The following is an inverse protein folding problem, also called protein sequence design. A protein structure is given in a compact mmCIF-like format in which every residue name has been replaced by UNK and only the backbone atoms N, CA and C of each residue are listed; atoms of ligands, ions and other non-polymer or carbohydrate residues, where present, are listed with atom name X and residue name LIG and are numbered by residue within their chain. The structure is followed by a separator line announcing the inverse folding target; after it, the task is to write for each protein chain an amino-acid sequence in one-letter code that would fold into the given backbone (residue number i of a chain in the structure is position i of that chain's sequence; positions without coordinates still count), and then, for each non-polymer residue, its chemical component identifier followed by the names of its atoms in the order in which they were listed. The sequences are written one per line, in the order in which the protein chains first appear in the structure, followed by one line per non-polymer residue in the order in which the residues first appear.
data_IF_647730997621
#
_entry.id   IF_647730997621
#
_cell.length_a   1.000
_cell.length_b   1.000
_cell.length_c   1.000
_cell.angle_alpha   90.00
_cell.angle_beta   90.00
_cell.angle_gamma   90.00
#
_symmetry.space_group_name_H-M   'P 1'
#
loop_
_entity.id
_entity.type
_entity.pdbx_description
1 polymer ?
#
# COMPACT_ATOMS: atom_id res chain seq x y z
N UNK A 1 -6.79 -21.48 11.14
CA UNK A 1 -7.64 -22.29 9.85
C UNK A 1 -7.75 -21.59 8.72
N UNK A 2 -9.10 -20.66 8.67
CA UNK A 2 -9.96 -20.18 7.35
C UNK A 2 -8.32 -19.24 6.77
N UNK A 3 -8.27 -18.55 7.21
CA UNK A 3 -7.02 -17.54 7.25
C UNK A 3 -6.02 -18.39 6.11
N UNK A 4 -5.42 -19.27 6.66
CA UNK A 4 -4.19 -20.22 5.76
C UNK A 4 -5.10 -20.64 4.73
N UNK A 5 -6.14 -21.58 4.92
CA UNK A 5 -6.67 -21.86 3.75
C UNK A 5 -7.12 -20.77 2.04
N UNK A 6 -7.81 -19.63 2.77
CA UNK A 6 -8.07 -18.69 1.81
C UNK A 6 -6.74 -18.05 1.27
N UNK A 7 -5.67 -17.33 1.62
CA UNK A 7 -3.97 -17.37 1.41
C UNK A 7 -3.65 -18.14 0.82
N UNK A 8 -3.81 -19.66 1.00
CA UNK A 8 -3.90 -20.36 0.09
C UNK A 8 -4.60 -20.16 -1.59
N UNK A 9 -5.77 -20.47 -1.75
CA UNK A 9 -6.54 -19.62 -2.68
C UNK A 9 -6.64 -18.67 -3.45
N UNK A 10 -5.44 -18.00 -2.85
CA UNK A 10 -5.22 -16.62 -3.73
C UNK A 10 -3.79 -17.51 -4.59
N UNK A 11 -3.53 -18.20 -4.48
CA UNK A 11 -2.05 -18.74 -5.00
C UNK A 11 -2.72 -19.95 -6.05
N UNK A 12 -4.44 -20.30 -6.14
CA UNK A 12 -4.58 -21.09 -7.37
C UNK A 12 -5.08 -20.08 -8.71
N UNK A 13 -4.86 -21.04 -9.77
CA UNK A 13 -5.12 -20.72 -10.74
C UNK A 13 -6.13 -20.00 -11.11
N UNK A 14 -7.52 -20.52 -11.29
CA UNK A 14 -8.79 -19.70 -10.78
C UNK A 14 -8.98 -18.30 -10.32
N UNK A 15 -9.24 -17.33 -11.11
CA UNK A 15 -9.38 -16.11 -11.28
C UNK A 15 -10.76 -15.68 -10.36
N UNK A 16 -11.89 -16.36 -10.17
CA UNK A 16 -13.04 -16.25 -9.51
C UNK A 16 -12.89 -16.51 -7.70
N UNK A 17 -11.93 -17.59 -7.40
CA UNK A 17 -11.57 -18.04 -6.73
C UNK A 17 -10.40 -17.17 -6.10
N UNK A 18 -9.07 -16.76 -6.97
CA UNK A 18 -8.89 -15.62 -6.20
C UNK A 18 -8.89 -14.03 -5.56
N UNK A 19 -10.35 -14.37 -6.50
CA UNK A 19 -11.24 -12.84 -6.47
C UNK A 19 -12.04 -12.96 -5.02
N UNK A 20 -12.90 -14.53 -4.46
CA UNK A 20 -13.30 -14.89 -3.59
C UNK A 20 -12.27 -14.59 -1.94
N UNK A 21 -11.57 -15.37 -2.32
CA UNK A 21 -10.11 -15.35 -0.95
C UNK A 21 -10.17 -13.89 -0.87
N UNK A 22 -9.24 -13.16 -1.61
CA UNK A 22 -8.96 -11.28 -1.56
C UNK A 22 -10.35 -11.16 -0.64
N UNK A 23 -12.02 -11.52 -1.25
CA UNK A 23 -12.82 -10.50 -0.45
C UNK A 23 -12.83 -11.08 0.78
N UNK A 24 -12.81 -12.41 0.55
CA UNK A 24 -12.96 -13.30 1.82
C UNK A 24 -12.13 -12.74 3.23
N UNK A 25 -10.72 -12.78 2.80
CA UNK A 25 -9.36 -12.55 3.85
C UNK A 25 -9.63 -11.01 4.36
N UNK A 26 -10.04 -9.77 3.41
CA UNK A 26 -10.30 -8.70 3.79
C UNK A 26 -11.23 -8.32 5.25
N UNK A 27 -12.58 -9.00 4.53
CA UNK A 27 -13.29 -8.79 5.59
C UNK A 27 -13.33 -9.48 6.76
N UNK A 28 -12.42 -10.57 7.37
CA UNK A 28 -12.41 -11.20 8.24
C UNK A 28 -10.81 -10.89 8.85
N UNK A 29 -9.68 -10.55 8.13
CA UNK A 29 -9.14 -9.37 8.99
C UNK A 29 -9.27 -8.35 9.26
N UNK A 30 -9.82 -7.86 8.44
CA UNK A 30 -10.45 -6.05 8.92
C UNK A 30 -11.02 -6.18 10.06
N UNK A 31 -11.95 -6.87 10.42
CA UNK A 31 -12.83 -7.37 11.26
C UNK A 31 -11.54 -7.61 12.40
N UNK A 32 -10.54 -8.47 12.58
CA UNK A 32 -9.87 -8.48 13.28
C UNK A 32 -8.27 -7.89 13.26
N UNK A 33 -8.31 -6.76 13.05
CA UNK A 33 -7.18 -5.91 12.56
C UNK A 33 -6.45 -5.43 13.46
N UNK A 34 -6.92 -4.91 14.97
CA UNK A 34 -6.53 -5.07 16.42
C UNK A 34 -5.87 -6.14 16.62
N UNK A 35 -5.83 -7.27 16.71
CA UNK A 35 -6.00 -8.45 17.11
C UNK A 35 -4.28 -8.94 16.60
N UNK A 36 -3.98 -8.75 16.02
CA UNK A 36 -2.73 -9.10 15.30
C UNK A 36 -1.23 -8.48 16.04
N UNK A 37 -0.68 -9.25 16.67
CA UNK A 37 0.66 -9.02 17.36
C UNK A 37 2.16 -9.85 16.74
N UNK A 38 1.18 -10.70 15.85
CA UNK A 38 2.31 -11.42 15.29
C UNK A 38 2.61 -10.75 13.35
N UNK A 39 3.80 -10.67 13.31
CA UNK A 39 3.95 -10.20 12.12
C UNK A 39 4.57 -11.25 10.70
N UNK A 40 4.94 -12.37 11.68
CA UNK A 40 5.34 -13.73 11.28
C UNK A 40 3.94 -14.17 11.11
N UNK A 41 2.97 -14.38 11.06
CA UNK A 41 1.43 -15.16 11.60
C UNK A 41 0.74 -15.10 10.15
N UNK A 42 -0.39 -15.89 10.03
CA UNK A 42 -0.96 -15.99 8.88
C UNK A 42 -1.81 -14.55 8.14
N UNK A 43 -1.45 -13.07 9.20
CA UNK A 43 -1.88 -12.35 8.68
C UNK A 43 -0.97 -11.10 8.20
N UNK A 44 0.26 -11.63 8.05
CA UNK A 44 1.55 -11.13 7.90
C UNK A 44 1.44 -11.91 6.21
N UNK A 45 1.47 -13.44 6.43
CA UNK A 45 1.13 -13.81 4.97
C UNK A 45 -0.02 -13.78 4.00
N UNK A 46 -1.16 -13.54 4.73
CA UNK A 46 -2.29 -12.93 3.85
C UNK A 46 -2.29 -11.45 3.70
N UNK A 47 -1.49 -10.86 3.96
CA UNK A 47 -1.54 -9.32 3.28
C UNK A 47 -0.10 -9.34 1.91
N UNK A 48 1.11 -10.45 2.14
CA UNK A 48 1.66 -10.82 1.37
C UNK A 48 1.21 -11.01 0.02
N UNK A 49 0.20 -12.16 0.35
CA UNK A 49 -0.45 -13.11 -1.15
C UNK A 49 -1.42 -11.80 -1.51
N UNK A 50 -1.79 -11.02 -0.99
CA UNK A 50 -3.10 -9.62 -1.51
C UNK A 50 -2.14 -8.83 -1.91
N UNK A 51 -1.14 -8.40 -1.87
CA UNK A 51 0.02 -7.56 -2.63
C UNK A 51 0.42 -8.14 -3.48
N UNK A 52 0.80 -9.57 -3.81
CA UNK A 52 1.01 -10.34 -4.80
C UNK A 52 -0.29 -10.40 -5.90
N UNK A 53 -1.20 -10.14 -5.82
CA UNK A 53 -3.19 -10.26 -6.13
C UNK A 53 -2.86 -8.78 -6.58
N UNK A 54 -1.69 -8.04 -6.38
CA UNK A 54 -2.50 -7.07 -7.60
C UNK A 54 -1.70 -6.80 -8.78
N UNK A 55 -0.37 -7.80 -8.71
CA UNK A 55 -0.15 -8.10 -10.14
C UNK A 55 -1.01 -8.75 -10.88
N UNK A 56 -1.85 -9.33 -10.55
CA UNK A 56 -2.93 -9.66 -11.73
C UNK A 56 -3.22 -9.45 -12.53
N UNK A 57 -2.85 -10.04 -13.96
CA UNK A 57 -3.53 -9.46 -15.22
C UNK A 57 -5.24 -9.49 -15.25
N UNK A 58 -6.03 -10.01 -13.89
CA UNK A 58 -7.51 -9.72 -14.25
C UNK A 58 -8.10 -8.11 -13.46
N UNK A 59 -8.41 -7.77 -13.68
CA UNK A 59 -8.82 -6.25 -13.13
C UNK A 59 -9.19 -6.60 -11.70
N UNK A 60 -10.46 -7.10 -11.72
CA UNK A 60 -11.56 -7.50 -10.35
C UNK A 60 -10.51 -8.39 -9.70
N UNK A 61 -9.50 -9.20 -10.03
CA UNK A 61 -8.61 -9.27 -8.72
C UNK A 61 -7.77 -8.62 -8.02
N UNK A 62 -7.37 -7.54 -8.92
CA UNK A 62 -6.23 -6.27 -8.44
C UNK A 62 -7.51 -5.79 -7.04
N UNK A 63 -8.65 -5.35 -8.10
CA UNK A 63 -9.29 -4.66 -7.26
C UNK A 63 -10.17 -5.41 -5.45
N UNK A 64 -9.77 -6.64 -6.24
CA UNK A 64 -10.67 -6.87 -4.30
C UNK A 64 -9.26 -7.33 -3.41
N UNK A 65 -8.34 -7.28 -4.45
CA UNK A 65 -6.78 -7.32 -3.17
C UNK A 65 -7.08 -5.95 -2.95
N UNK A 66 -6.96 -5.28 -3.81
CA UNK A 66 -7.02 -3.53 -3.18
C UNK A 66 -7.94 -3.41 -1.80
N UNK A 67 -9.36 -3.33 -2.64
CA UNK A 67 -10.03 -3.63 -1.48
C UNK A 67 -9.88 -4.46 -0.14
N UNK A 68 -9.53 -5.53 0.07
CA UNK A 68 -9.28 -6.24 0.94
C UNK A 68 -8.21 -5.65 1.88
N UNK A 69 -6.92 -5.18 1.16
CA UNK A 69 -5.40 -4.54 1.75
C UNK A 69 -6.23 -3.23 2.55
N UNK A 70 -7.36 -2.05 2.35
CA UNK A 70 -7.50 -1.09 2.84
C UNK A 70 -8.70 -1.55 4.03
N UNK A 71 -9.11 -2.28 3.59
CA UNK A 71 -9.72 -3.21 4.90
C UNK A 71 -9.46 -3.66 5.97
N UNK A 72 -7.74 -4.00 5.40
CA UNK A 72 -7.17 -4.36 6.73
C UNK A 72 -6.41 -3.47 7.51
N UNK A 73 -6.01 -2.81 5.93
CA UNK A 73 -5.05 -1.83 7.03
C UNK A 73 -5.44 -0.15 7.58
N UNK A 74 -6.53 -0.16 6.73
CA UNK A 74 -7.49 0.99 7.73
C UNK A 74 -7.87 0.90 8.64
N UNK A 75 -8.04 -0.42 8.95
CA UNK A 75 -8.23 -0.61 10.70
C UNK A 75 -6.92 -0.84 11.81
N UNK A 76 -6.12 -1.40 10.84
CA UNK A 76 -4.89 -1.10 11.92
C UNK A 76 -4.36 0.24 12.14
N UNK A 77 -4.32 0.91 13.22
CA UNK A 77 -3.18 1.96 13.68
C UNK A 77 -1.64 1.75 13.96
N UNK A 78 -1.35 -0.11 14.59
CA UNK A 78 -0.52 0.21 15.25
C UNK A 78 0.38 -0.81 15.14
N UNK A 79 -0.24 -1.92 14.36
CA UNK A 79 0.54 -3.13 14.33
C UNK A 79 1.06 -3.70 12.81
N UNK A 80 1.48 -3.11 11.53
CA UNK A 80 2.07 -3.78 10.25
C UNK A 80 3.41 -2.76 10.83
N UNK A 81 3.97 -3.34 10.91
CA UNK A 81 5.82 -2.52 10.97
C UNK A 81 6.21 -2.46 9.02
N UNK A 82 6.62 -1.33 9.21
CA UNK A 82 7.14 -0.52 8.18
C UNK A 82 7.57 -1.13 6.82
N UNK A 83 8.02 -2.95 6.46
CA UNK A 83 8.46 -3.39 5.18
C UNK A 83 7.14 -3.68 4.60
N UNK A 84 6.31 -3.73 5.36
CA UNK A 84 4.89 -4.97 4.54
C UNK A 84 4.14 -3.61 4.43
N UNK A 85 3.62 -2.13 4.88
CA UNK A 85 3.50 -1.42 4.36
C UNK A 85 4.09 -0.31 3.25
N UNK A 86 5.24 -0.57 3.16
CA UNK A 86 5.84 -0.07 2.07
C UNK A 86 5.44 -0.52 1.00
N UNK A 87 6.05 -2.05 0.84
CA UNK A 87 5.60 -3.18 -0.28
C UNK A 87 4.20 -2.92 -0.68
N UNK A 88 3.23 -2.92 -0.02
CA UNK A 88 1.82 -2.55 -0.22
C UNK A 88 1.57 -1.33 -1.08
N UNK A 89 1.86 0.07 -0.49
CA UNK A 89 1.67 1.26 -1.24
C UNK A 89 2.64 0.84 -2.42
N UNK A 90 3.50 0.75 -2.77
CA UNK A 90 4.71 0.35 -3.90
C UNK A 90 3.73 -0.02 -5.19
N UNK A 91 2.88 -1.48 -4.87
CA UNK A 91 2.26 -2.23 -5.22
C UNK A 91 0.73 -1.59 -5.40
N UNK A 92 0.20 -1.01 -4.84
CA UNK A 92 -1.33 0.04 -4.96
C UNK A 92 -0.93 1.26 -6.18
N UNK A 93 0.72 1.67 -5.47
CA UNK A 93 1.03 3.04 -6.87
C UNK A 93 1.02 2.28 -8.37
N UNK A 94 1.82 1.37 -8.59
CA UNK A 94 1.99 0.62 -9.52
C UNK A 94 0.62 0.46 -10.15
N UNK A 95 -0.86 -0.24 -9.69
CA UNK A 95 -2.07 -0.45 -10.22
C UNK A 95 -2.65 0.91 -10.70
N UNK A 96 -2.47 2.40 -9.48
CA UNK A 96 -2.74 3.39 -9.93
C UNK A 96 -2.03 4.12 -11.47
N UNK A 97 -0.69 3.66 -11.51
CA UNK A 97 0.11 4.46 -12.49
C UNK A 97 0.04 3.21 -13.79
N UNK A 98 -0.85 2.41 -13.91
CA UNK A 98 -1.56 1.61 -14.81
C UNK A 98 -2.27 2.09 -15.93
N UNK A 99 -0.95 2.48 -17.55
CA UNK A 99 -2.12 3.48 -18.09
C UNK A 99 -3.38 2.87 -18.91
N UNK A 100 -2.79 1.11 -19.01
CA UNK A 100 -4.12 0.35 -19.36
C UNK A 100 -4.79 -0.57 -18.69
N UNK A 101 -4.55 0.32 -17.22
CA UNK A 101 -5.30 -0.48 -15.99
C UNK A 101 -7.10 0.12 -16.17
N UNK A 102 -7.70 -1.05 -15.99
CA UNK A 102 -8.84 -0.78 -15.52
C UNK A 102 -9.76 0.48 -14.52
N UNK A 103 -9.77 1.15 -14.81
CA UNK A 103 -10.70 2.17 -13.99
C UNK A 103 -11.16 1.86 -12.25
N UNK A 104 -11.86 0.88 -12.04
CA UNK A 104 -12.35 0.38 -11.02
C UNK A 104 -11.11 -0.23 -10.31
N UNK A 105 -10.03 -0.77 -10.59
CA UNK A 105 -9.13 -0.96 -10.01
C UNK A 105 -8.05 0.28 -9.66
N UNK A 106 -7.78 1.19 -10.93
CA UNK A 106 -7.23 2.38 -10.49
C UNK A 106 -7.75 2.99 -9.17
N UNK A 107 -9.12 3.16 -9.11
CA UNK A 107 -9.55 4.06 -8.49
C UNK A 107 -9.81 3.52 -6.75
N UNK A 108 -9.69 2.08 -6.77
CA UNK A 108 -9.69 1.00 -5.63
C UNK A 108 -8.62 1.69 -5.42
N UNK A 109 -7.13 1.13 -6.02
CA UNK A 109 -5.89 1.94 -5.46
C UNK A 109 -5.50 3.34 -5.03
N UNK A 110 -6.53 4.03 -5.37
CA UNK A 110 -6.27 5.53 -5.48
C UNK A 110 -6.83 5.76 -3.68
N UNK A 111 -8.03 4.85 -3.50
CA UNK A 111 -9.05 5.39 -2.10
C UNK A 111 -8.00 4.21 -1.46
N UNK A 112 -7.44 3.52 -1.75
CA UNK A 112 -6.55 2.49 -0.29
C UNK A 112 -5.43 3.40 -0.34
N UNK A 113 -4.82 3.52 -0.60
CA UNK A 113 -3.70 4.61 -0.71
C UNK A 113 -3.55 5.98 0.26
N UNK A 114 -5.12 6.50 -0.33
CA UNK A 114 -5.11 7.63 0.75
C UNK A 114 -5.67 7.12 2.13
N UNK A 115 -6.06 5.91 2.21
CA UNK A 115 -6.48 5.15 3.84
C UNK A 115 -5.09 5.47 3.86
N UNK A 116 -4.29 4.24 3.84
CA UNK A 116 -2.80 3.95 4.26
C UNK A 116 -2.38 5.44 4.63
N UNK A 117 -1.75 6.59 3.59
CA UNK A 117 -0.96 6.71 3.68
C UNK A 117 -1.75 7.88 4.40
N UNK A 118 -2.83 8.54 4.61
CA UNK A 118 -3.65 9.28 5.80
C UNK A 118 -3.62 8.81 6.90
N UNK A 119 -3.27 7.45 7.57
CA UNK A 119 -2.73 7.05 8.97
C UNK A 119 -1.91 7.06 9.06
N UNK A 120 -0.92 6.87 8.22
CA UNK A 120 0.85 6.93 8.40
C UNK A 120 0.71 8.18 8.47
N UNK A 121 0.30 9.51 8.08
CA UNK A 121 0.40 10.86 8.15
C UNK A 121 0.60 11.57 9.56
N UNK A 122 0.05 10.90 10.37
CA UNK A 122 0.27 11.12 11.83
C UNK A 122 1.48 11.09 12.19
N UNK A 123 2.26 10.23 12.22
CA UNK A 123 3.84 9.52 12.46
C UNK A 123 4.73 9.19 11.38
N UNK A 124 4.55 11.08 9.71
CA UNK A 124 5.52 10.87 8.94
C UNK A 124 6.83 10.91 9.38
N UNK A 125 7.15 11.54 10.74
CA UNK A 125 8.18 11.53 11.40
C UNK A 125 8.86 10.62 12.20
N UNK A 126 8.52 9.60 12.21
CA UNK A 126 8.46 8.32 12.56
C UNK A 126 8.93 7.45 11.22
N UNK A 127 8.80 8.25 10.56
CA UNK A 127 8.76 7.40 8.91
C UNK A 127 10.88 7.55 8.36
N UNK A 128 11.08 8.73 8.72
CA UNK A 128 12.41 9.17 8.67
C UNK A 128 13.56 8.04 9.49
N UNK A 129 13.25 7.51 9.80
CA UNK A 129 14.11 6.23 10.51
C UNK A 129 14.02 4.94 9.70
N UNK A 130 12.89 4.96 8.78
CA UNK A 130 12.61 3.78 7.83
C UNK A 130 12.18 4.18 6.74
N UNK A 131 13.81 4.47 5.81
CA UNK A 131 14.38 4.84 4.62
C UNK A 131 13.39 4.30 3.74
N UNK A 132 13.15 2.75 3.58
CA UNK A 132 11.83 1.96 2.49
C UNK A 132 10.17 2.84 3.18
N UNK A 133 9.59 3.38 4.14
CA UNK A 133 8.33 3.56 4.30
C UNK A 133 8.16 5.02 3.99
N UNK A 134 9.83 5.71 3.89
CA UNK A 134 9.84 7.59 3.25
C UNK A 134 9.41 7.18 1.93
N UNK A 135 10.49 6.85 1.39
CA UNK A 135 10.20 6.47 -0.36
C UNK A 135 8.98 5.07 -0.58
N UNK A 136 8.62 4.89 -0.10
CA UNK A 136 6.81 4.19 -0.68
C UNK A 136 6.12 5.40 -0.28
N UNK A 137 5.90 6.06 1.00
CA UNK A 137 5.04 7.15 1.16
C UNK A 137 5.21 8.33 -0.27
N UNK A 138 5.98 8.50 -0.31
CA UNK A 138 6.29 9.48 -2.23
C UNK A 138 5.94 8.91 -3.02
N UNK A 139 6.47 7.91 -3.17
CA UNK A 139 5.63 6.79 -4.52
C UNK A 139 4.06 6.87 -4.52
N UNK A 140 3.57 6.94 -3.73
CA UNK A 140 2.39 6.48 -3.43
C UNK A 140 1.72 7.74 -3.49
N UNK A 141 2.28 8.93 -3.08
CA UNK A 141 1.63 10.68 -3.23
C UNK A 141 1.89 10.92 -4.53
N UNK A 142 3.27 10.54 -5.29
CA UNK A 142 3.73 10.81 -6.51
C UNK A 142 2.73 10.16 -7.95
N UNK A 143 1.86 9.08 -7.40
CA UNK A 143 0.84 8.16 -8.16
C UNK A 143 -0.31 8.54 -8.33
N UNK A 144 -0.70 9.45 -6.79
CA UNK A 144 -1.98 10.10 -6.93
C UNK A 144 -2.24 11.07 -7.73
N UNK A 145 -0.81 11.86 -7.74
CA UNK A 145 -0.93 13.24 -8.52
C UNK A 145 -0.95 13.13 -9.57
N UNK A 146 -0.27 12.04 -10.05
CA UNK A 146 -0.34 11.25 -11.70
C UNK A 146 -1.81 11.27 -11.64
N UNK A 147 -2.51 10.78 -11.01
CA UNK A 147 -3.69 10.40 -11.14
C UNK A 147 -4.92 11.27 -11.52
N UNK A 148 -4.28 12.59 -10.80
CA UNK A 148 -5.78 13.62 -10.81
C UNK A 148 -5.51 14.13 -12.82
N UNK A 149 -4.50 13.23 -12.91
CA UNK A 149 -4.33 13.45 -14.61
C UNK A 149 -5.32 12.65 -15.47
N UNK A 150 -5.83 11.73 -15.15
CA UNK A 150 -6.60 10.59 -15.52
C UNK A 150 -7.35 10.71 -16.61
N UNK A 151 -7.59 10.05 -17.49
CA UNK A 151 -8.70 9.82 -18.43
C UNK A 151 -9.91 9.95 -17.86
N UNK A 152 -9.90 9.04 -17.37
CA UNK A 152 -11.43 8.73 -16.56
C UNK A 152 -11.45 9.66 -14.75
N UNK A 153 -12.80 9.70 -14.91
CA UNK A 153 -13.61 10.77 -14.64
C UNK A 153 -13.10 10.12 -12.64
N UNK A 154 -13.61 9.03 -12.38
CA UNK A 154 -13.66 8.70 -11.35
C UNK A 154 -12.15 7.77 -10.28
N UNK A 155 -11.14 7.92 -11.43
CA UNK A 155 -9.83 7.82 -11.10
C UNK A 155 -9.34 9.38 -10.24
N UNK A 156 -9.85 10.21 -11.49
CA UNK A 156 -9.34 11.59 -10.94
C UNK A 156 -9.88 12.12 -9.41
N UNK A 157 -11.34 11.70 -9.21
CA UNK A 157 -11.81 11.86 -8.19
C UNK A 157 -11.75 11.08 -6.91
N UNK A 158 -11.32 9.77 -6.98
CA UNK A 158 -10.38 9.23 -5.98
C UNK A 158 -9.31 9.81 -5.47
N UNK A 159 -8.17 9.97 -6.49
CA UNK A 159 -6.94 10.75 -6.32
C UNK A 159 -7.42 11.91 -5.48
N UNK A 160 -8.09 12.95 -5.80
CA UNK A 160 -8.09 13.88 -5.20
C UNK A 160 -8.67 13.95 -4.11
N UNK A 161 -9.95 13.02 -3.75
CA UNK A 161 -10.08 12.71 -2.48
C UNK A 161 -8.95 12.10 -1.55
N UNK A 162 -8.09 11.36 -1.82
CA UNK A 162 -7.02 10.20 -1.24
C UNK A 162 -6.34 11.85 -0.93
N UNK A 163 -5.83 12.53 -1.86
CA UNK A 163 -5.02 13.45 -1.32
C UNK A 163 -5.20 14.27 -0.36
N UNK A 164 -6.99 14.65 -0.54
CA UNK A 164 -7.44 16.30 0.07
C UNK A 164 -7.73 15.10 1.90
N UNK A 165 -7.54 13.71 2.23
CA UNK A 165 -7.86 12.83 3.10
C UNK A 165 -6.37 12.71 3.52
N UNK A 166 -5.31 12.78 2.88
CA UNK A 166 -3.74 12.95 3.63
C UNK A 166 -3.63 14.10 4.23
N UNK A 167 -4.03 15.69 3.80
CA UNK A 167 -3.83 16.63 3.72
C UNK A 167 -4.53 17.49 4.81
N UNK A 168 -6.05 16.46 4.82
CA UNK A 168 -6.81 16.96 5.78
C UNK A 168 -6.81 16.71 7.03
N UNK A 169 -5.91 15.51 7.74
CA UNK A 169 -5.73 15.09 9.20
C UNK A 169 -4.36 15.47 9.51
N UNK A 170 -3.01 15.78 8.58
CA UNK A 170 -2.10 16.85 8.94
C UNK A 170 -1.78 17.94 8.25
N UNK A 171 -2.08 19.15 8.27
CA UNK A 171 -1.68 19.99 7.14
C UNK A 171 0.60 20.25 7.02
N UNK A 172 0.59 19.70 8.39
CA UNK A 172 2.43 19.80 7.84
C UNK A 172 2.92 18.69 7.21
N UNK A 173 1.90 17.45 7.26
CA UNK A 173 2.61 16.11 6.87
C UNK A 173 3.26 16.47 5.27
N UNK A 174 3.44 17.19 4.43
CA UNK A 174 3.98 17.15 3.68
C UNK A 174 5.61 17.66 3.45
N UNK A 175 5.33 18.76 4.07
CA UNK A 175 6.77 19.16 4.50
C UNK A 175 7.75 18.19 5.41
N UNK A 176 7.30 17.77 6.56
CA UNK A 176 7.18 16.31 6.92
C UNK A 176 7.92 14.85 5.90
N UNK A 177 7.27 14.76 5.43
CA UNK A 177 7.46 13.85 3.96
C UNK A 177 8.38 14.06 3.36
N UNK A 178 8.64 15.39 3.33
CA UNK A 178 9.52 15.95 2.46
C UNK A 178 11.04 15.96 3.38
N UNK A 179 11.09 16.21 4.23
CA UNK A 179 12.39 16.36 5.42
C UNK A 179 12.90 14.54 5.31
N UNK A 180 11.67 13.49 5.50
CA UNK A 180 12.42 11.81 5.72
C UNK A 180 12.33 11.81 4.12
N UNK A 181 12.46 12.23 3.13
CA UNK A 181 12.38 12.41 1.75
C UNK A 181 13.81 12.91 1.52
N UNK A 182 14.05 13.79 2.05
CA UNK A 182 15.84 14.64 1.98
C UNK A 182 16.72 13.77 2.64
N UNK A 183 15.83 12.65 4.00
CA UNK A 183 17.56 12.39 4.53
C UNK A 183 16.90 10.45 4.08
N UNK A 184 16.04 10.04 3.40
CA UNK A 184 16.22 8.71 3.16
C UNK A 184 17.26 8.72 2.07
N UNK A 185 17.12 9.78 0.93
CA UNK A 185 18.11 10.04 0.16
C UNK A 185 19.46 9.90 0.25
N UNK A 186 19.88 11.07 1.20
CA UNK A 186 21.47 10.82 1.66
C UNK A 186 21.59 9.33 2.97
N UNK A 187 21.22 8.78 3.06
CA UNK A 187 20.94 7.23 3.94
C UNK A 187 21.58 6.51 2.79
N UNK A 188 20.52 6.49 1.69
CA UNK A 188 20.78 5.63 0.61
C UNK A 188 22.24 5.77 -0.13
N UNK A 189 22.58 7.33 -0.73
CA UNK A 189 23.82 7.29 -1.13
C UNK A 189 24.96 6.81 -0.07
N UNK A 190 24.97 7.52 0.99
CA UNK A 190 25.60 6.97 2.02
C UNK A 190 25.86 5.20 2.29
N UNK A 191 24.93 4.68 1.92
CA UNK A 191 24.99 3.23 1.52
C UNK A 191 25.58 2.75 0.33
N UNK A 192 25.53 3.37 -0.42
CA UNK A 192 25.96 3.35 -1.72
C UNK A 192 27.55 3.16 -1.98
N UNK A 193 28.20 4.48 -1.39
CA UNK A 193 29.72 4.40 -0.66
C UNK A 193 30.02 3.54 0.15
N UNK A 194 29.92 2.98 0.75
CA UNK A 194 30.06 2.40 1.26
C UNK A 194 30.36 0.54 1.26
N UNK A 195 29.30 0.52 0.06
CA UNK A 195 28.97 -1.18 -0.54
C UNK A 195 30.67 -1.49 -1.19
N UNK A 196 30.96 0.21 -1.98
CA UNK A 196 32.19 0.54 -3.34
C UNK A 196 33.43 0.50 -1.94
N UNK A 197 33.44 0.84 -1.11
CA UNK A 197 34.86 0.61 -0.26
C UNK A 197 35.23 -0.92 0.03
N UNK A 198 33.93 -1.79 0.45
CA UNK A 198 33.96 -3.13 1.12
C UNK A 198 34.24 -3.86 -0.12
N UNK A 199 33.99 -3.56 -1.47
CA UNK A 199 34.56 -4.33 -2.65
C UNK A 199 35.73 -4.50 -3.61
N UNK A 200 36.72 -3.82 -2.44
CA UNK A 200 38.16 -3.51 -2.75
C UNK A 200 38.77 -4.68 -1.90
#
# INVERSE_FOLDING_TARGET
RAVAALTEALLKKDLFTKKSAAKALGKILGKAAHRFHDPGGAAARAVAALTDALSSNAWYVKKSAADALGEILGRTSDSFHDLSVARVVAALAKVLSDDDGNADAKSSAAYVLGVVLGQASDNFHDLADATAGAVAALTGVAALTGALSDKVSVVKKSAADALGSILGKAPDSFHDLGIAAARAVVALEEASENEEFMAV
#
